data_IF_920989501895
#
_entry.id   IF_920989501895
#
_cell.length_a   1.000
_cell.length_b   1.000
_cell.length_c   1.000
_cell.angle_alpha   90.00
_cell.angle_beta   90.00
_cell.angle_gamma   90.00
#
_symmetry.space_group_name_H-M   'P 1'
#
loop_
_entity.id
_entity.type
_entity.pdbx_description
1 polymer ?
#
# COMPACT_ATOMS: atom_id res chain seq x y z
N UNK A 1 17.29 -0.86 -3.29
CA UNK A 1 16.55 0.11 -4.76
C UNK A 1 16.12 -0.91 -6.14
N UNK A 2 15.18 -1.86 -5.80
CA UNK A 2 15.14 -2.72 -7.18
C UNK A 2 14.33 -2.35 -8.01
N UNK A 3 14.36 -2.70 -9.42
CA UNK A 3 13.76 -2.31 -10.76
C UNK A 3 12.44 -2.10 -10.95
N UNK A 4 12.05 -3.15 -9.78
CA UNK A 4 9.92 -2.84 -9.42
C UNK A 4 9.89 -1.61 -8.57
N UNK A 5 10.52 -1.06 -8.29
CA UNK A 5 10.37 -0.26 -6.85
C UNK A 5 10.11 1.28 -7.94
N UNK A 6 10.93 0.85 -8.95
CA UNK A 6 11.05 2.23 -10.18
C UNK A 6 9.67 1.71 -11.17
N UNK A 7 9.50 0.47 -11.61
CA UNK A 7 8.46 0.49 -12.15
C UNK A 7 6.87 1.15 -11.53
N UNK A 8 7.13 0.35 -10.89
CA UNK A 8 5.97 0.62 -9.47
C UNK A 8 6.24 2.28 -8.79
N UNK A 9 5.72 3.67 -9.62
CA UNK A 9 6.32 4.55 -9.27
C UNK A 9 5.78 5.20 -8.04
N UNK A 10 5.27 4.32 -7.13
CA UNK A 10 5.06 4.25 -5.91
C UNK A 10 5.09 3.60 -4.89
N UNK A 11 6.03 2.58 -4.78
CA UNK A 11 6.52 1.91 -4.04
C UNK A 11 7.45 2.61 -2.77
N UNK A 12 6.75 1.93 -1.73
CA UNK A 12 8.20 2.33 -0.66
C UNK A 12 9.26 1.70 -0.59
N UNK A 13 10.10 2.20 -0.51
CA UNK A 13 11.69 1.50 -0.57
C UNK A 13 11.85 0.65 0.65
N UNK A 14 12.33 -0.59 -0.22
CA UNK A 14 12.07 -1.91 0.10
C UNK A 14 10.85 -2.73 0.24
N UNK A 15 10.15 -1.90 -0.54
CA UNK A 15 8.43 -3.22 -0.29
C UNK A 15 8.99 -4.19 -1.49
N UNK A 16 9.47 -4.71 -1.93
CA UNK A 16 9.30 -5.62 -2.55
C UNK A 16 11.08 -6.36 -2.50
N UNK A 17 11.73 -6.35 -1.23
CA UNK A 17 12.95 -7.01 -1.47
C UNK A 17 13.26 -8.47 -1.37
N UNK A 18 11.85 -9.53 -1.05
CA UNK A 18 11.51 -10.71 -0.58
C UNK A 18 10.44 -10.92 -1.21
N UNK A 19 10.44 -10.34 -2.57
CA UNK A 19 8.93 -11.10 -3.18
C UNK A 19 9.32 -11.65 -4.01
N UNK A 20 9.41 -12.75 -4.42
CA UNK A 20 9.31 -13.94 -5.67
C UNK A 20 8.33 -13.25 -6.42
N UNK A 21 9.03 -13.41 -7.84
CA UNK A 21 7.91 -13.39 -8.81
C UNK A 21 7.86 -14.61 -10.00
N UNK A 22 7.01 -14.94 -10.60
CA UNK A 22 6.99 -16.00 -11.67
C UNK A 22 6.61 -14.83 -13.57
N UNK A 23 6.13 -13.87 -13.16
CA UNK A 23 6.08 -13.01 -14.57
C UNK A 23 7.77 -12.19 -14.29
N UNK A 24 8.57 -11.93 -15.34
CA UNK A 24 9.74 -10.67 -15.44
C UNK A 24 9.32 -9.33 -15.29
N UNK A 25 10.12 -8.70 -14.48
CA UNK A 25 9.94 -7.10 -14.53
C UNK A 25 9.45 -5.99 -15.69
N UNK A 26 9.90 -6.78 -16.24
CA UNK A 26 10.05 -6.33 -18.32
C UNK A 26 8.59 -6.46 -18.83
N UNK A 27 7.88 -7.41 -18.49
CA UNK A 27 6.37 -7.97 -19.04
C UNK A 27 5.53 -7.35 -18.26
N UNK A 28 6.08 -6.97 -17.02
CA UNK A 28 4.65 -6.13 -16.63
C UNK A 28 4.84 -4.98 -17.08
N UNK A 29 6.12 -4.42 -17.15
CA UNK A 29 6.60 -2.74 -17.53
C UNK A 29 6.01 -2.83 -19.22
N UNK A 30 5.29 -3.26 -20.03
CA UNK A 30 4.48 -3.67 -21.51
C UNK A 30 3.30 -3.51 -21.35
N UNK A 31 2.15 -4.26 -20.23
CA UNK A 31 1.58 -3.55 -19.77
C UNK A 31 0.68 -2.86 -19.72
N UNK A 32 0.92 -1.89 -18.88
CA UNK A 32 -0.19 -0.45 -18.72
C UNK A 32 -0.61 0.18 -19.59
N UNK A 33 -0.59 -0.37 -21.13
CA UNK A 33 -0.85 0.44 -22.43
C UNK A 33 0.07 2.03 -22.13
N UNK A 34 -0.45 2.84 -23.10
CA UNK A 34 0.05 4.59 -23.38
C UNK A 34 -0.33 5.64 -22.35
N UNK A 35 -1.45 4.90 -21.60
CA UNK A 35 -2.28 6.37 -20.84
C UNK A 35 -1.63 5.61 -19.23
N UNK A 36 -1.07 6.11 -18.45
CA UNK A 36 -0.83 5.57 -16.79
C UNK A 36 -2.04 5.68 -16.03
N UNK A 37 -2.94 4.99 -15.76
CA UNK A 37 -3.85 5.21 -14.33
C UNK A 37 -2.89 5.35 -13.45
N UNK A 38 -3.49 6.69 -12.40
CA UNK A 38 -3.12 6.78 -11.77
C UNK A 38 -4.07 6.37 -10.25
N UNK A 39 -3.67 5.30 -9.43
CA UNK A 39 -4.88 5.03 -7.85
C UNK A 39 -4.42 5.69 -6.90
N UNK A 40 -4.92 6.97 -7.00
CA UNK A 40 -4.23 7.68 -5.37
C UNK A 40 -4.37 7.12 -4.57
N UNK A 41 -5.50 6.81 -4.09
CA UNK A 41 -6.15 6.23 -2.41
C UNK A 41 -5.22 4.99 -2.30
N UNK A 42 -5.49 3.61 -3.18
CA UNK A 42 -4.39 2.64 -3.45
C UNK A 42 -3.16 3.12 -2.96
N UNK A 43 -2.43 4.08 -3.39
CA UNK A 43 -1.02 4.05 -3.23
C UNK A 43 -0.80 4.29 -2.08
N UNK A 44 -1.50 5.89 -1.85
CA UNK A 44 -1.46 5.96 -0.01
C UNK A 44 -2.07 5.36 0.85
N UNK A 45 -3.22 4.37 0.36
CA UNK A 45 -3.21 2.93 1.46
C UNK A 45 -2.19 2.26 1.83
N UNK A 46 -1.27 2.09 0.81
CA UNK A 46 -0.08 0.56 0.70
C UNK A 46 0.76 0.88 1.04
N UNK A 47 1.50 2.58 1.25
CA UNK A 47 2.26 3.54 1.40
C UNK A 47 2.03 3.74 3.45
N UNK A 48 1.16 3.78 3.27
CA UNK A 48 0.90 4.06 4.86
C UNK A 48 0.38 2.66 5.69
N UNK A 49 0.27 2.11 4.91
CA UNK A 49 -0.13 0.52 5.87
C UNK A 49 0.87 -0.31 5.93
N UNK A 50 2.10 -0.12 5.03
CA UNK A 50 3.47 -1.25 4.76
C UNK A 50 4.66 0.06 5.69
N UNK A 51 4.31 1.15 5.70
CA UNK A 51 5.93 2.17 7.35
C UNK A 51 4.67 1.71 8.66
N UNK A 52 3.43 1.31 9.02
CA UNK A 52 2.65 1.09 9.76
C UNK A 52 3.14 -0.72 10.45
N UNK A 53 3.23 -1.30 9.54
CA UNK A 53 3.87 -3.07 9.89
C UNK A 53 4.79 -2.93 9.88
N UNK A 54 5.86 -1.90 9.97
CA UNK A 54 7.40 -1.95 10.14
C UNK A 54 7.75 -1.20 11.47
N UNK A 55 6.52 0.11 11.57
CA UNK A 55 6.89 0.49 12.44
C UNK A 55 6.02 -0.20 14.04
N UNK A 56 4.97 -0.15 14.12
CA UNK A 56 3.95 -0.58 15.29
C UNK A 56 4.15 -2.41 15.74
N UNK A 57 4.56 -2.43 16.71
CA UNK A 57 4.48 -3.69 17.55
C UNK A 57 3.60 -4.60 16.80
N UNK A 58 2.45 -4.55 17.04
CA UNK A 58 0.72 -5.41 16.67
C UNK A 58 0.28 -4.40 15.60
N UNK A 59 -0.04 -5.07 14.88
CA UNK A 59 -1.28 -4.39 14.21
C UNK A 59 -2.51 -5.43 14.41
N UNK A 60 -3.67 -5.03 14.67
CA UNK A 60 -5.10 -5.31 14.59
C UNK A 60 -6.05 -4.69 13.47
N UNK A 61 -6.22 -5.39 12.51
CA UNK A 61 -7.47 -5.01 11.86
C UNK A 61 -9.07 -5.33 12.49
N UNK A 62 -9.89 -4.58 12.23
CA UNK A 62 -11.27 -5.12 12.36
C UNK A 62 -11.81 -5.26 11.20
N UNK A 63 -12.82 -5.68 10.85
CA UNK A 63 -13.66 -6.40 9.68
C UNK A 63 -14.69 -5.51 9.97
N UNK A 64 -15.31 -4.02 8.39
CA UNK A 64 -16.06 -3.56 7.83
C UNK A 64 -16.35 -3.91 7.33
N UNK A 65 -18.33 -3.69 7.09
CA UNK A 65 -19.20 -4.01 6.50
C UNK A 65 -19.84 -3.01 5.34
N UNK A 66 -19.70 -1.55 6.53
CA UNK A 66 -19.85 -0.28 5.60
C UNK A 66 -18.68 1.01 5.81
N UNK A 67 -19.07 2.13 4.99
CA UNK A 67 -18.39 3.42 5.38
C UNK A 67 -18.32 4.18 6.58
N UNK A 68 -19.71 4.08 7.09
CA UNK A 68 -19.69 4.30 8.64
C UNK A 68 -18.83 3.45 9.74
N UNK A 69 -19.24 2.36 9.79
CA UNK A 69 -18.39 1.33 10.68
C UNK A 69 -16.91 2.07 10.22
N UNK A 70 -16.54 2.23 9.21
CA UNK A 70 -14.74 2.28 8.64
C UNK A 70 -14.86 3.60 9.71
N UNK A 71 -15.56 4.81 9.52
CA UNK A 71 -15.11 5.96 9.78
C UNK A 71 -15.01 6.18 11.31
N UNK A 72 -16.15 5.18 12.57
CA UNK A 72 -16.03 4.94 13.84
C UNK A 72 -14.60 4.21 13.75
N UNK A 73 -14.33 3.18 13.12
CA UNK A 73 -13.10 2.50 13.72
C UNK A 73 -11.65 3.13 13.27
N UNK A 74 -12.13 4.16 12.76
CA UNK A 74 -10.54 5.44 12.22
C UNK A 74 -10.50 6.36 13.41
N UNK A 75 -12.27 6.41 13.85
CA UNK A 75 -12.26 7.83 15.37
C UNK A 75 -11.92 7.15 17.06
N UNK A 76 -11.93 5.69 16.69
CA UNK A 76 -11.53 5.03 18.05
C UNK A 76 -10.09 4.60 18.02
N UNK A 77 -9.41 5.13 16.75
CA UNK A 77 -8.04 4.52 16.92
C UNK A 77 -7.05 5.65 16.79
N UNK A 78 -7.39 6.97 16.47
CA UNK A 78 -6.87 8.13 16.93
C UNK A 78 -6.59 8.42 18.49
N UNK A 79 -5.23 9.07 18.79
CA UNK A 79 -5.10 9.36 19.74
C UNK A 79 -6.08 10.59 20.37
N UNK A 80 -6.85 10.43 21.10
CA UNK A 80 -7.57 11.24 22.21
C UNK A 80 -6.64 12.76 22.65
N UNK A 81 -6.01 13.09 22.07
CA UNK A 81 -4.99 14.05 22.13
C UNK A 81 -4.82 15.00 20.42
N UNK A 82 -5.52 16.00 20.20
CA UNK A 82 -5.18 16.93 19.48
C UNK A 82 -5.75 18.53 19.76
#
# INVERSE_FOLDING_TARGET
MTKLDTTVFSASAGGFDKVVRIIPVDDVARLPGSVAHRSTLARNGANRLWKRLREEASFTGLDVLSGNQAKQVVRARLPIDG
#
